data_IF_555161416933
#
_entry.id   IF_555161416933
#
_cell.length_a   1.000
_cell.length_b   1.000
_cell.length_c   1.000
_cell.angle_alpha   90.00
_cell.angle_beta   90.00
_cell.angle_gamma   90.00
#
_symmetry.space_group_name_H-M   'P 1'
#
loop_
_entity.id
_entity.type
_entity.pdbx_description
1 polymer ?
#
# COMPACT_ATOMS: atom_id res chain seq x y z
N UNK A 1 1.96 6.36 -8.07
CA UNK A 1 3.60 6.78 -7.88
C UNK A 1 3.87 8.24 -8.64
N UNK A 2 4.34 8.74 -7.87
CA UNK A 2 5.28 10.26 -8.00
C UNK A 2 6.31 10.31 -8.16
N UNK A 3 7.05 11.54 -9.08
CA UNK A 3 8.14 11.71 -8.43
C UNK A 3 8.76 13.26 -8.90
N UNK A 4 9.24 13.38 -7.30
CA UNK A 4 9.68 14.91 -6.94
C UNK A 4 11.26 15.16 -7.31
N UNK A 5 11.62 16.43 -6.86
CA UNK A 5 12.88 16.39 -6.91
C UNK A 5 13.33 17.07 -5.39
N UNK A 6 14.53 16.33 -5.37
CA UNK A 6 15.15 16.25 -3.74
C UNK A 6 14.46 17.97 -2.93
N UNK A 7 14.71 18.76 -3.45
CA UNK A 7 14.58 20.54 -3.37
C UNK A 7 13.00 20.64 -2.82
N UNK A 8 12.39 19.50 -3.57
CA UNK A 8 10.58 19.86 -3.43
C UNK A 8 10.18 18.88 -2.16
N UNK A 9 10.65 17.71 -2.28
CA UNK A 9 10.83 16.87 -1.04
C UNK A 9 11.31 17.34 0.71
N UNK A 10 12.17 18.01 0.61
CA UNK A 10 12.39 18.78 1.80
C UNK A 10 11.40 19.70 2.15
N UNK A 11 11.13 20.76 1.01
CA UNK A 11 10.12 21.88 1.43
C UNK A 11 8.53 21.38 1.74
N UNK A 12 8.13 20.29 1.01
CA UNK A 12 6.72 20.14 1.45
C UNK A 12 6.28 18.89 2.05
N UNK A 13 7.20 18.01 2.71
CA UNK A 13 7.93 17.14 2.99
C UNK A 13 6.35 16.43 3.86
N UNK A 14 6.09 16.94 4.79
CA UNK A 14 4.97 16.82 5.70
C UNK A 14 3.59 16.32 4.85
N UNK A 15 3.29 17.25 3.21
CA UNK A 15 1.96 17.06 2.43
C UNK A 15 2.72 15.59 1.80
N UNK A 16 3.86 15.36 1.03
CA UNK A 16 4.29 13.90 0.77
C UNK A 16 4.00 13.02 1.53
N UNK A 17 4.11 13.01 3.01
CA UNK A 17 3.95 12.12 3.89
C UNK A 17 2.47 11.92 3.92
N UNK A 18 1.89 12.39 3.84
CA UNK A 18 0.33 12.39 4.25
C UNK A 18 0.18 11.95 3.34
N UNK A 19 0.04 12.13 1.50
CA UNK A 19 0.00 11.29 0.27
C UNK A 19 0.49 9.90 0.29
N UNK A 20 1.96 9.95 0.92
CA UNK A 20 2.27 8.61 1.14
C UNK A 20 1.07 7.82 1.98
N UNK A 21 0.94 8.17 3.10
CA UNK A 21 0.37 7.48 4.67
C UNK A 21 -1.23 7.05 3.08
N UNK A 22 -1.98 7.71 2.91
CA UNK A 22 -2.93 7.58 1.85
C UNK A 22 -2.86 6.86 1.11
N UNK A 23 -1.96 6.01 0.57
CA UNK A 23 -1.51 4.70 -0.39
C UNK A 23 -0.24 5.18 -1.47
N UNK A 24 0.17 6.53 -2.00
CA UNK A 24 1.01 7.10 -2.89
C UNK A 24 2.29 6.71 -2.24
N UNK A 25 2.70 6.51 -3.63
CA UNK A 25 4.34 5.63 -3.54
C UNK A 25 5.14 7.32 -4.71
N UNK A 26 5.97 8.14 -3.88
CA UNK A 26 6.89 8.65 -4.38
C UNK A 26 8.31 8.40 -4.45
N UNK A 27 8.62 8.60 -5.55
CA UNK A 27 10.35 8.51 -5.51
C UNK A 27 11.22 10.14 -5.95
N UNK A 28 11.74 10.76 -4.73
CA UNK A 28 12.58 11.35 -4.31
C UNK A 28 14.17 11.46 -5.30
N UNK A 29 14.43 12.32 -6.57
CA UNK A 29 14.97 12.49 -7.96
C UNK A 29 16.40 13.76 -7.25
N UNK A 30 17.28 13.52 -7.34
CA UNK A 30 18.14 14.63 -7.84
C UNK A 30 18.41 14.69 -9.53
N UNK A 31 18.20 15.56 -9.41
CA UNK A 31 18.28 15.76 -11.22
C UNK A 31 17.44 14.63 -11.99
N UNK A 32 18.12 14.31 -12.67
CA UNK A 32 17.19 13.49 -13.64
C UNK A 32 17.29 11.39 -13.06
N UNK A 33 18.13 11.89 -11.62
CA UNK A 33 18.83 10.10 -10.82
C UNK A 33 17.67 9.72 -9.83
N UNK A 34 16.44 8.94 -9.64
CA UNK A 34 15.93 8.47 -8.40
C UNK A 34 17.07 8.30 -7.45
N UNK A 35 16.89 8.72 -6.60
CA UNK A 35 17.56 8.60 -5.01
C UNK A 35 16.88 8.05 -4.23
N UNK A 36 15.69 7.93 -4.02
CA UNK A 36 15.25 7.39 -3.01
C UNK A 36 13.67 7.16 -3.17
N UNK A 37 12.87 6.74 -2.37
CA UNK A 37 11.73 6.49 -2.22
C UNK A 37 11.08 6.07 -1.21
N UNK A 38 9.84 7.32 -0.91
CA UNK A 38 8.93 6.83 0.31
C UNK A 38 7.41 6.27 0.03
N UNK A 39 7.27 5.37 0.57
CA UNK A 39 6.37 4.40 1.04
C UNK A 39 5.77 4.30 2.59
N UNK A 40 4.50 3.83 2.44
CA UNK A 40 4.10 3.55 4.10
C UNK A 40 4.95 2.20 4.46
N UNK A 41 5.10 2.56 5.75
CA UNK A 41 5.54 1.52 6.56
C UNK A 41 4.64 0.39 6.92
N UNK A 42 3.82 0.87 7.65
CA UNK A 42 2.20 -0.56 7.40
C UNK A 42 1.75 0.19 6.22
N UNK A 43 1.47 -1.01 5.01
CA UNK A 43 0.28 -0.89 4.21
C UNK A 43 -0.64 -0.70 4.76
N UNK A 44 -1.93 0.31 4.77
CA UNK A 44 -3.38 0.26 4.98
C UNK A 44 -3.45 -0.50 4.62
N UNK A 45 -3.97 -1.78 5.30
CA UNK A 45 -4.66 -3.20 4.47
C UNK A 45 -5.74 -3.10 3.97
N UNK A 46 -5.60 -2.93 2.41
CA UNK A 46 -7.14 -2.53 1.76
C UNK A 46 -7.35 -4.03 2.71
N UNK A 47 -8.88 -3.86 2.89
CA UNK A 47 -9.37 -4.82 4.02
C UNK A 47 -9.47 -5.94 2.85
N UNK A 48 -8.94 -6.59 2.10
CA UNK A 48 -8.99 -7.66 1.20
C UNK A 48 -10.59 -8.77 2.50
N UNK A 49 -11.78 -8.47 1.76
CA UNK A 49 -12.61 -8.86 2.77
C UNK A 49 -12.24 -10.57 2.95
N UNK A 50 -12.09 -10.59 4.29
CA UNK A 50 -11.57 -11.90 4.47
C UNK A 50 -12.30 -12.95 4.00
N UNK A 51 -11.56 -14.22 3.50
CA UNK A 51 -12.21 -15.33 3.34
C UNK A 51 -13.11 -16.11 3.85
N UNK A 52 -13.60 -15.19 4.65
CA UNK A 52 -14.88 -15.46 5.68
C UNK A 52 -16.40 -15.89 4.54
N UNK A 53 -16.40 -16.77 3.84
CA UNK A 53 -16.78 -17.37 2.92
C UNK A 53 -16.31 -18.38 1.71
N UNK A 54 -15.11 -18.66 1.88
CA UNK A 54 -14.47 -20.00 1.59
C UNK A 54 -15.02 -21.11 2.48
N UNK A 55 -15.76 -22.31 1.54
CA UNK A 55 -16.20 -23.28 2.13
C UNK A 55 -15.02 -24.29 2.07
N UNK A 56 -14.21 -24.50 2.95
CA UNK A 56 -12.59 -24.94 3.01
C UNK A 56 -13.41 -26.94 3.25
N UNK A 57 -14.45 -27.01 3.80
CA UNK A 57 -15.19 -28.38 4.12
C UNK A 57 -15.62 -28.75 2.82
N UNK A 58 -15.35 -30.43 2.64
CA UNK A 58 -15.90 -30.47 1.44
C UNK A 58 -17.14 -31.02 1.85
N UNK A 59 -18.43 -31.47 0.76
CA UNK A 59 -19.73 -31.57 1.23
C UNK A 59 -19.69 -33.04 1.77
N UNK A 60 -20.27 -32.56 3.02
CA UNK A 60 -20.70 -33.95 3.93
C UNK A 60 -21.94 -34.19 3.52
N UNK A 61 -22.59 -35.65 3.18
CA UNK A 61 -23.52 -36.48 2.62
C UNK A 61 -24.34 -36.74 4.57
N UNK A 62 -25.21 -35.89 5.20
CA UNK A 62 -25.73 -36.57 6.14
C UNK A 62 -26.56 -37.69 5.87
N UNK A 63 -26.20 -39.13 6.21
CA UNK A 63 -27.24 -39.97 5.99
C UNK A 63 -27.75 -40.30 7.56
N UNK A 64 -29.02 -40.27 7.35
CA UNK A 64 -30.00 -40.47 8.86
C UNK A 64 -29.89 -41.75 8.96
N UNK A 65 -30.09 -42.66 10.21
CA UNK A 65 -30.32 -43.72 10.76
C UNK A 65 -31.17 -43.79 11.90
#
# INVERSE_FOLDING_TARGET
MISIATQEARSHLSRFLNEVLEGEEIIIKRGNTPVERIVPLDKKTEKSPSSAGQITSGSVKLSDA
#
